data_IF_342676204065
#
_entry.id   IF_342676204065
#
_cell.length_a   1.000
_cell.length_b   1.000
_cell.length_c   1.000
_cell.angle_alpha   90.00
_cell.angle_beta   90.00
_cell.angle_gamma   90.00
#
_symmetry.space_group_name_H-M   'P 1'
#
loop_
_entity.id
_entity.type
_entity.pdbx_description
1 polymer ?
#
# COMPACT_ATOMS: atom_id res chain seq x y z
N UNK A 1 -7.00 15.27 -7.82
CA UNK A 1 -7.19 17.07 -7.90
C UNK A 1 -6.98 17.55 -8.95
N UNK A 2 -5.15 17.58 -9.44
CA UNK A 2 -4.94 18.22 -10.46
C UNK A 2 -5.64 18.07 -11.71
N UNK A 3 -5.38 16.75 -12.01
CA UNK A 3 -6.63 16.04 -13.05
C UNK A 3 -7.69 16.95 -13.33
N UNK A 4 -8.59 16.78 -12.38
CA UNK A 4 -10.17 17.54 -12.47
C UNK A 4 -9.99 19.06 -12.67
N UNK A 5 -8.82 20.07 -12.45
CA UNK A 5 -8.35 21.35 -12.22
C UNK A 5 -7.88 21.55 -13.99
N UNK A 6 -6.94 20.56 -14.01
CA UNK A 6 -6.50 20.91 -15.83
C UNK A 6 -8.01 20.94 -16.80
N UNK A 7 -9.08 19.59 -16.25
CA UNK A 7 -10.13 19.84 -17.02
C UNK A 7 -11.24 20.47 -17.32
N UNK A 8 -10.92 21.61 -15.98
CA UNK A 8 -11.96 22.75 -16.34
C UNK A 8 -10.71 24.03 -16.95
N UNK A 9 -9.96 23.35 -17.89
CA UNK A 9 -9.13 24.46 -18.39
C UNK A 9 -8.30 25.43 -17.77
N UNK A 10 -7.91 25.29 -16.13
CA UNK A 10 -6.68 26.01 -15.36
C UNK A 10 -5.92 25.78 -16.04
N UNK A 11 -4.85 26.59 -16.24
CA UNK A 11 -3.38 26.42 -16.40
C UNK A 11 -2.51 26.67 -14.75
N UNK A 12 -1.98 25.06 -15.43
CA UNK A 12 -0.47 25.27 -13.93
C UNK A 12 0.77 26.21 -15.02
N UNK A 13 0.80 27.67 -13.73
CA UNK A 13 2.52 27.82 -13.88
C UNK A 13 3.44 26.99 -13.22
N UNK A 14 4.47 26.64 -13.71
CA UNK A 14 5.45 26.64 -12.93
C UNK A 14 6.55 27.33 -12.44
N UNK A 15 6.71 27.85 -11.63
CA UNK A 15 7.49 28.56 -10.53
C UNK A 15 8.64 28.23 -10.31
N UNK A 16 9.89 28.28 -10.96
CA UNK A 16 11.39 27.54 -11.05
C UNK A 16 11.91 27.97 -9.86
N UNK A 17 11.64 29.03 -8.91
CA UNK A 17 12.27 29.57 -7.98
C UNK A 17 11.21 29.42 -6.81
N UNK A 18 10.31 28.68 -6.90
CA UNK A 18 9.36 28.47 -5.44
C UNK A 18 10.08 26.90 -4.99
N UNK A 19 11.11 27.32 -3.98
CA UNK A 19 11.32 26.51 -3.21
C UNK A 19 10.82 26.40 -1.72
N UNK A 20 10.35 24.84 -1.38
CA UNK A 20 9.58 24.55 -0.07
C UNK A 20 10.10 23.55 0.91
N UNK A 21 11.03 23.71 1.39
CA UNK A 21 11.64 22.46 2.85
C UNK A 21 10.63 22.58 3.77
N UNK A 22 10.93 21.07 2.92
CA UNK A 22 10.12 20.02 3.36
C UNK A 22 10.74 19.39 5.05
N UNK A 23 9.88 19.59 6.05
CA UNK A 23 10.77 18.92 7.29
C UNK A 23 10.51 17.71 7.66
N UNK A 24 10.98 17.01 7.80
CA UNK A 24 10.65 15.25 7.94
C UNK A 24 10.94 15.20 9.44
N UNK A 25 9.94 14.86 10.05
CA UNK A 25 10.02 14.69 11.40
C UNK A 25 11.01 13.72 11.70
N UNK A 26 12.15 13.05 12.84
CA UNK A 26 12.84 11.99 12.98
C UNK A 26 12.04 10.90 13.18
N UNK A 27 10.95 10.77 13.68
CA UNK A 27 10.04 9.12 13.85
C UNK A 27 9.64 9.08 12.51
N UNK A 28 9.30 9.76 11.73
CA UNK A 28 8.66 9.69 9.99
C UNK A 28 10.06 9.06 9.02
N UNK A 29 11.19 9.37 9.80
CA UNK A 29 12.23 8.50 9.03
C UNK A 29 12.68 7.22 9.29
N UNK A 30 12.34 6.53 10.42
CA UNK A 30 11.89 5.10 10.33
C UNK A 30 11.51 4.06 9.60
N UNK A 31 12.61 3.36 9.45
CA UNK A 31 12.01 1.87 8.43
C UNK A 31 10.40 1.52 9.55
N UNK A 32 10.24 1.61 10.99
CA UNK A 32 8.75 1.32 11.21
C UNK A 32 7.34 1.94 10.65
N UNK A 33 8.18 2.98 10.79
CA UNK A 33 7.53 4.41 9.94
C UNK A 33 6.78 3.64 8.33
N UNK A 34 7.69 3.50 7.97
CA UNK A 34 7.84 3.43 6.20
C UNK A 34 7.35 1.92 6.00
N UNK A 35 6.97 1.22 6.74
CA UNK A 35 6.73 -0.10 6.60
C UNK A 35 5.45 0.24 6.98
N UNK A 36 4.28 0.90 8.09
CA UNK A 36 3.25 1.23 8.42
C UNK A 36 2.87 2.31 7.68
N UNK A 37 3.08 3.40 6.85
CA UNK A 37 2.47 4.23 5.83
C UNK A 37 2.52 3.25 4.32
N UNK A 38 3.30 2.40 3.84
CA UNK A 38 2.90 1.10 3.28
C UNK A 38 2.23 0.32 2.89
N UNK A 39 1.39 -0.24 4.07
CA UNK A 39 0.51 -1.23 4.73
C UNK A 39 -0.81 -0.32 4.46
N UNK A 40 -0.49 0.94 4.87
CA UNK A 40 -1.86 1.83 4.72
C UNK A 40 -2.11 2.38 3.56
N UNK A 41 -1.20 3.06 2.63
CA UNK A 41 -1.37 2.86 1.63
C UNK A 41 -1.75 1.21 0.59
N UNK A 42 -1.64 -0.02 0.55
CA UNK A 42 -1.80 -0.58 -0.06
C UNK A 42 -3.24 -1.17 0.44
N UNK A 43 -3.77 -1.21 2.00
CA UNK A 43 -4.64 -1.16 2.39
C UNK A 43 -6.08 -0.09 1.76
N UNK A 44 -5.91 0.72 1.68
CA UNK A 44 -7.03 2.14 1.22
C UNK A 44 -7.23 1.46 -0.45
N UNK A 45 -5.82 1.57 -1.51
CA UNK A 45 -6.08 0.98 -2.64
C UNK A 45 -6.99 -0.12 -2.92
N UNK A 46 -6.45 -1.27 -1.39
CA UNK A 46 -7.51 -2.31 -1.73
C UNK A 46 -8.70 -2.08 -1.58
N UNK A 47 -9.20 -1.30 -0.84
CA UNK A 47 -10.84 -0.84 -0.44
C UNK A 47 -11.41 -0.30 -1.09
N UNK A 48 -10.79 0.75 -1.93
CA UNK A 48 -11.26 1.60 -3.10
C UNK A 48 -11.41 0.57 -3.83
N UNK A 49 -10.95 -0.34 -4.60
CA UNK A 49 -11.01 -1.72 -5.61
C UNK A 49 -12.24 -2.49 -5.08
N UNK A 50 -12.16 -2.68 -3.85
CA UNK A 50 -13.22 -3.88 -3.25
C UNK A 50 -14.68 -2.72 -3.76
N UNK A 51 -14.68 -2.20 -2.83
CA UNK A 51 -16.41 -1.31 -3.32
C UNK A 51 -16.45 -1.10 -4.52
N UNK A 52 -15.34 -0.89 -5.38
CA UNK A 52 -15.64 -1.15 -6.91
C UNK A 52 -15.97 -2.23 -6.95
N UNK A 53 -16.34 -3.52 -6.73
CA UNK A 53 -16.87 -4.99 -7.11
C UNK A 53 -15.61 -5.68 -7.44
N UNK A 54 -14.17 -5.17 -7.16
CA UNK A 54 -13.04 -6.07 -7.43
C UNK A 54 -12.72 -6.59 -6.31
N UNK A 55 -13.57 -8.25 -6.03
CA UNK A 55 -12.80 -8.62 -4.51
C UNK A 55 -12.16 -9.82 -5.43
N UNK A 56 -10.98 -10.24 -4.48
CA UNK A 56 -10.19 -11.02 -4.84
C UNK A 56 -11.07 -12.36 -4.43
N UNK A 57 -10.81 -13.50 -4.78
CA UNK A 57 -11.40 -14.99 -4.67
C UNK A 57 -10.37 -15.26 -3.79
N UNK A 58 -10.66 -16.65 -3.47
CA UNK A 58 -9.25 -17.30 -2.22
C UNK A 58 -8.40 -17.47 -3.11
N UNK A 59 -8.03 -17.96 -4.62
CA UNK A 59 -7.26 -17.84 -5.09
C UNK A 59 -6.17 -17.41 -5.11
N UNK A 60 -6.59 -16.28 -5.26
CA UNK A 60 -5.98 -14.88 -5.74
C UNK A 60 -5.37 -14.21 -4.01
N UNK A 61 -6.25 -14.46 -3.20
CA UNK A 61 -5.49 -14.26 -1.41
C UNK A 61 -4.66 -15.23 -1.69
N UNK A 62 -4.38 -16.36 -1.72
CA UNK A 62 -3.41 -17.27 -1.40
C UNK A 62 -2.31 -16.85 -2.13
N UNK A 63 -2.28 -16.36 -3.42
CA UNK A 63 -0.80 -15.93 -4.54
C UNK A 63 -0.54 -14.70 -3.32
N UNK A 64 -1.29 -13.94 -3.12
CA UNK A 64 -1.12 -12.33 -2.35
C UNK A 64 0.07 -12.73 -1.17
N UNK A 65 -0.26 -13.85 -0.61
CA UNK A 65 -0.27 -14.12 0.70
C UNK A 65 1.60 -14.52 0.52
N UNK A 66 1.60 -15.44 -0.59
CA UNK A 66 2.66 -15.88 -1.16
C UNK A 66 4.09 -14.83 -1.30
N UNK A 67 2.98 -14.11 -2.14
CA UNK A 67 3.79 -12.68 -2.37
C UNK A 67 4.17 -11.78 -1.30
N UNK A 68 3.84 -11.67 -0.55
CA UNK A 68 3.83 -11.11 0.92
C UNK A 68 5.13 -11.68 1.55
N UNK A 69 5.51 -13.19 1.75
CA UNK A 69 6.11 -14.07 2.38
C UNK A 69 7.68 -13.97 1.41
N UNK A 70 7.21 -13.63 0.36
CA UNK A 70 8.41 -13.80 -0.77
C UNK A 70 9.35 -12.21 -0.34
N UNK A 71 8.62 -11.15 -0.72
CA UNK A 71 9.02 -9.93 -0.40
C UNK A 71 9.46 -9.45 0.88
N UNK A 72 9.00 -10.65 2.04
CA UNK A 72 9.57 -10.15 3.08
C UNK A 72 10.70 -11.09 3.56
N UNK A 73 11.23 -11.83 2.80
CA UNK A 73 12.26 -13.10 2.44
C UNK A 73 13.39 -12.09 1.88
N UNK A 74 12.97 -11.61 0.58
CA UNK A 74 14.08 -10.80 0.19
C UNK A 74 14.60 -9.45 0.61
N UNK A 75 13.44 -8.74 1.46
CA UNK A 75 13.74 -7.80 2.56
C UNK A 75 14.94 -7.88 3.87
N UNK A 76 14.77 -9.32 4.18
CA UNK A 76 15.69 -9.94 5.36
C UNK A 76 17.08 -9.95 4.61
N UNK A 77 17.09 -10.91 3.26
CA UNK A 77 18.07 -10.97 2.82
C UNK A 77 18.95 -9.89 2.25
N UNK A 78 18.17 -8.56 1.10
CA UNK A 78 18.53 -7.16 1.08
C UNK A 78 19.39 -6.48 2.74
N UNK A 79 18.42 -6.88 3.73
CA UNK A 79 19.02 -6.46 4.41
C UNK A 79 20.83 -6.71 5.43
N UNK A 80 20.91 -8.27 4.82
CA UNK A 80 22.24 -8.72 5.61
C UNK A 80 22.94 -8.25 4.37
N UNK A 81 22.48 -8.44 3.19
CA UNK A 81 23.91 -8.13 2.34
C UNK A 81 24.14 -6.60 1.97
N UNK A 82 23.70 -5.80 2.64
CA UNK A 82 23.84 -4.17 2.98
C UNK A 82 22.75 -3.31 1.31
N UNK A 83 22.59 -4.13 0.68
CA UNK A 83 21.96 -3.60 -0.61
C UNK A 83 20.77 -3.26 0.01
N UNK A 84 21.09 -1.83 0.18
CA UNK A 84 19.93 -0.54 0.75
C UNK A 84 18.78 -0.74 -0.56
N UNK A 85 19.08 -0.04 -2.07
CA UNK A 85 17.82 0.36 -3.03
C UNK A 85 16.88 -1.36 -2.97
N UNK A 86 17.49 -2.86 -3.09
CA UNK A 86 16.86 -3.63 -2.90
C UNK A 86 16.30 -4.05 -1.55
N UNK A 87 16.41 -3.51 -0.49
CA UNK A 87 15.62 -4.23 0.81
C UNK A 87 14.64 -2.64 1.22
N UNK A 88 14.80 -1.59 0.35
CA UNK A 88 14.13 -0.28 0.56
C UNK A 88 12.78 -1.12 -0.27
N UNK A 89 13.17 -1.43 -1.93
CA UNK A 89 11.72 -1.21 -2.90
C UNK A 89 11.13 -3.04 -2.35
N UNK A 90 12.02 -4.05 -1.55
CA UNK A 90 10.85 -5.32 -1.25
C UNK A 90 10.42 -4.80 -0.35
N UNK A 91 10.84 -3.91 0.85
CA UNK A 91 10.14 -3.52 2.43
C UNK A 91 8.92 -3.02 1.78
N UNK A 92 9.23 -1.63 1.01
CA UNK A 92 7.75 -0.88 0.06
C UNK A 92 6.85 -1.96 -0.81
N UNK A 93 7.80 -2.71 -1.53
CA UNK A 93 6.02 -3.78 -1.93
C UNK A 93 5.80 -4.64 -1.17
N UNK A 94 6.49 -5.46 -0.12
CA UNK A 94 5.61 -6.49 0.65
C UNK A 94 4.79 -5.95 1.51
N UNK A 95 4.95 -4.86 2.24
CA UNK A 95 4.18 -3.86 2.88
C UNK A 95 2.86 -3.33 2.35
N UNK A 96 3.03 -2.76 1.43
CA UNK A 96 1.76 -2.75 0.37
C UNK A 96 1.16 -3.62 0.17
N UNK A 97 1.62 -4.82 -0.08
CA UNK A 97 0.86 -6.16 -0.74
C UNK A 97 0.31 -7.08 0.98
N UNK A 98 1.30 -6.48 1.98
CA UNK A 98 0.44 -7.08 3.19
C UNK A 98 -0.81 -6.01 3.74
N UNK A 99 -0.76 -4.46 3.09
CA UNK A 99 -2.16 -4.20 3.55
C UNK A 99 -3.56 -4.32 2.70
N UNK A 100 -3.06 -4.66 1.22
CA UNK A 100 -3.91 -5.34 0.50
C UNK A 100 -4.57 -6.86 0.82
N UNK A 101 -3.86 -7.75 1.20
CA UNK A 101 -4.13 -8.68 2.26
C UNK A 101 -5.08 -8.46 3.06
N UNK A 102 -5.18 -7.58 4.22
CA UNK A 102 -5.81 -7.09 5.72
C UNK A 102 -6.94 -6.55 4.73
N UNK A 103 -6.93 -5.81 3.90
CA UNK A 103 -7.96 -5.34 3.23
C UNK A 103 -9.38 -6.01 3.04
N UNK A 104 -8.62 -7.19 2.31
CA UNK A 104 -9.41 -8.43 1.83
C UNK A 104 -9.78 -9.20 3.24
N UNK A 105 -9.02 -9.37 3.83
CA UNK A 105 -9.95 -10.08 5.32
C UNK A 105 -10.78 -9.45 5.79
N UNK A 106 -10.68 -8.13 5.85
CA UNK A 106 -11.83 -7.41 6.01
C UNK A 106 -12.76 -7.51 5.95
N UNK A 107 -12.64 -7.22 4.22
CA UNK A 107 -13.98 -7.44 3.97
C UNK A 107 -14.89 -8.69 3.42
N UNK A 108 -14.05 -9.91 4.03
CA UNK A 108 -14.45 -11.44 4.32
C UNK A 108 -15.33 -11.31 5.70
N UNK A 109 -14.15 -11.32 6.55
CA UNK A 109 -15.09 -10.74 7.75
C UNK A 109 -16.69 -10.34 7.56
N UNK A 110 -16.07 -8.98 7.06
CA UNK A 110 -17.89 -7.98 6.76
C UNK A 110 -18.74 -8.93 6.44
N UNK A 111 -18.83 -9.44 5.24
CA UNK A 111 -19.58 -10.92 4.84
C UNK A 111 -20.19 -11.28 5.67
N UNK A 112 -19.06 -12.32 6.11
CA UNK A 112 -19.55 -13.35 7.04
C UNK A 112 -20.23 -13.34 8.21
N UNK A 113 -20.18 -11.56 8.57
CA UNK A 113 -21.00 -10.66 9.84
C UNK A 113 -22.06 -10.57 9.18
N UNK A 114 -22.36 -10.16 7.64
CA UNK A 114 -23.72 -10.10 7.46
C UNK A 114 -24.29 -10.76 6.97
N UNK A 115 -23.99 -12.33 6.56
CA UNK A 115 -24.73 -13.39 6.69
C UNK A 115 -24.79 -14.32 7.44
N UNK A 116 -25.50 -14.14 8.79
CA UNK A 116 -25.40 -15.12 9.89
C UNK A 116 -26.07 -16.39 9.86
N UNK A 117 -26.92 -16.53 8.85
CA UNK A 117 -27.79 -17.83 8.56
C UNK A 117 -27.68 -18.59 7.13
N UNK A 118 -26.70 -18.55 6.81
CA UNK A 118 -26.39 -19.63 5.56
C UNK A 118 -25.28 -20.43 5.94
N UNK A 119 -25.45 -21.26 6.83
CA UNK A 119 -25.00 -22.44 7.21
C UNK A 119 -25.99 -23.78 7.38
#
# INVERSE_FOLDING_TARGET
MLKRIALAGATGLWVPEASVDHWIEPARQSVAYLRRFYVGMGYLAARRAIVNGRIANERARRRLRHRVVWKQALYVAGRATGHTAWWLDSLRKGSMLQGRLLAHQDAQAERDAASPGAR
#
